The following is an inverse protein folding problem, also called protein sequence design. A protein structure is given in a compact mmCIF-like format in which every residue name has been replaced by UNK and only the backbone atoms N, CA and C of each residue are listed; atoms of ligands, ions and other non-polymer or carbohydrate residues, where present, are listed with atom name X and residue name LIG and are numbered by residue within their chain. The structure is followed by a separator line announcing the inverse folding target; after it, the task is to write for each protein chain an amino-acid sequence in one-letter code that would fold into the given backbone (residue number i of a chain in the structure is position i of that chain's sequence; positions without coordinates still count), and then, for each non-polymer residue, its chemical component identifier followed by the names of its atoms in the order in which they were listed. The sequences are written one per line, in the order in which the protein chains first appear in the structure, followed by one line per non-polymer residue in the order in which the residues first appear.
data_IF_790903663160
#
_entry.id   IF_790903663160
#
_cell.length_a   1.000
_cell.length_b   1.000
_cell.length_c   1.000
_cell.angle_alpha   90.00
_cell.angle_beta   90.00
_cell.angle_gamma   90.00
#
_symmetry.space_group_name_H-M   'P 1'
#
loop_
_entity.id
_entity.type
_entity.pdbx_description
1 polymer ?
#
# COMPACT_ATOMS: atom_id res chain seq x y z
N UNK A 1 -23.84 -28.95 109.74
CA UNK A 1 -22.35 -28.47 109.77
C UNK A 1 -21.70 -29.60 109.24
N UNK A 2 -20.86 -29.76 108.08
CA UNK A 2 -20.35 -28.28 107.25
C UNK A 2 -19.90 -28.97 105.96
N UNK A 3 -20.84 -29.80 105.03
CA UNK A 3 -20.20 -30.27 104.06
C UNK A 3 -21.12 -29.69 103.15
N UNK A 4 -21.82 -28.77 103.44
CA UNK A 4 -23.35 -28.22 102.03
C UNK A 4 -22.53 -26.96 101.45
N UNK A 5 -21.32 -26.25 102.27
CA UNK A 5 -20.58 -25.25 101.20
C UNK A 5 -19.74 -25.43 100.04
N UNK A 6 -18.96 -26.65 100.66
CA UNK A 6 -18.01 -27.35 99.48
C UNK A 6 -18.71 -27.29 98.35
N UNK A 7 -19.66 -28.07 97.75
CA UNK A 7 -19.92 -28.04 96.79
C UNK A 7 -20.42 -27.11 95.38
N UNK A 8 -21.17 -26.04 96.69
CA UNK A 8 -21.51 -24.75 96.09
C UNK A 8 -20.01 -24.17 95.36
N UNK A 9 -19.22 -24.10 95.98
CA UNK A 9 -17.59 -23.28 95.91
C UNK A 9 -17.32 -24.48 94.79
N UNK A 10 -17.40 -25.23 93.78
CA UNK A 10 -16.72 -26.60 93.50
C UNK A 10 -17.73 -25.96 92.16
N UNK A 11 -18.99 -25.59 91.86
CA UNK A 11 -20.30 -25.19 91.19
C UNK A 11 -20.06 -24.31 90.42
N UNK A 12 -19.49 -23.22 91.40
CA UNK A 12 -18.73 -21.94 91.01
C UNK A 12 -17.59 -21.64 90.55
N UNK A 13 -16.72 -22.43 90.88
CA UNK A 13 -15.41 -22.45 89.93
C UNK A 13 -15.66 -22.84 88.65
N UNK A 14 -16.19 -23.84 88.22
CA UNK A 14 -16.84 -24.85 87.24
C UNK A 14 -17.14 -23.62 86.26
N UNK A 15 -18.51 -23.07 86.59
CA UNK A 15 -19.42 -22.20 86.27
C UNK A 15 -18.03 -20.91 85.54
N UNK A 16 -17.08 -20.17 86.24
CA UNK A 16 -16.17 -19.55 85.89
C UNK A 16 -15.18 -19.69 85.56
N UNK A 17 -14.67 -21.24 85.05
CA UNK A 17 -14.18 -21.88 84.04
C UNK A 17 -14.64 -21.94 82.73
N UNK A 18 -16.18 -22.44 82.38
CA UNK A 18 -17.09 -22.41 81.42
C UNK A 18 -17.13 -20.67 80.66
N UNK A 19 -17.07 -19.42 81.76
CA UNK A 19 -17.48 -18.28 80.84
C UNK A 19 -16.07 -18.10 80.72
N UNK A 20 -14.73 -18.50 80.47
CA UNK A 20 -13.73 -18.36 80.48
C UNK A 20 -13.21 -18.75 78.83
N UNK A 21 -14.52 -19.73 78.61
CA UNK A 21 -13.90 -20.58 77.45
C UNK A 21 -14.96 -19.79 76.42
N UNK A 22 -15.86 -19.05 77.05
CA UNK A 22 -16.90 -18.43 76.06
C UNK A 22 -16.18 -16.86 75.22
N UNK A 23 -15.15 -16.61 76.18
CA UNK A 23 -14.02 -15.22 75.64
C UNK A 23 -13.52 -15.87 74.58
N UNK A 24 -12.97 -16.65 74.47
CA UNK A 24 -11.80 -16.52 73.36
C UNK A 24 -12.33 -17.12 72.08
N UNK A 25 -13.12 -16.65 71.42
CA UNK A 25 -14.03 -16.90 69.89
C UNK A 25 -14.67 -15.98 69.20
N UNK A 26 -14.22 -15.23 68.64
CA UNK A 26 -14.36 -14.16 67.34
C UNK A 26 -13.13 -14.18 66.82
N UNK A 27 -12.79 -14.92 65.91
CA UNK A 27 -12.19 -14.72 64.85
C UNK A 27 -12.91 -14.33 63.75
N UNK A 28 -13.28 -13.02 64.07
CA UNK A 28 -14.11 -11.63 62.67
C UNK A 28 -13.07 -12.12 61.25
N UNK A 29 -13.33 -12.94 60.19
CA UNK A 29 -13.01 -12.85 58.90
C UNK A 29 -12.47 -11.76 58.28
N UNK A 30 -11.76 -11.01 57.82
CA UNK A 30 -11.57 -9.63 57.52
C UNK A 30 -12.44 -9.66 55.75
N UNK A 31 -12.92 -8.70 55.92
CA UNK A 31 -13.52 -8.39 54.71
C UNK A 31 -13.09 -8.89 53.26
N UNK A 32 -13.84 -9.71 52.69
CA UNK A 32 -12.55 -9.97 51.27
C UNK A 32 -12.66 -8.58 50.79
N UNK A 33 -11.55 -8.44 49.86
CA UNK A 33 -11.49 -7.15 49.28
C UNK A 33 -11.23 -7.42 47.92
N UNK A 34 -12.05 -5.93 47.63
CA UNK A 34 -13.10 -6.31 45.96
C UNK A 34 -11.50 -6.29 45.04
N UNK A 35 -11.93 -7.42 44.28
CA UNK A 35 -11.20 -7.35 42.91
C UNK A 35 -10.14 -6.44 42.28
N UNK A 36 -9.24 -6.58 42.00
CA UNK A 36 -8.70 -4.42 41.49
C UNK A 36 -9.49 -4.63 40.28
N UNK A 37 -9.65 -3.64 40.22
CA UNK A 37 -9.95 -2.61 38.55
C UNK A 37 -9.06 -3.06 37.80
N UNK A 38 -9.16 -3.29 36.56
CA UNK A 38 -7.97 -3.34 35.58
C UNK A 38 -8.83 -2.91 34.02
N UNK A 39 -7.98 -2.04 33.16
CA UNK A 39 -8.31 -1.77 32.47
C UNK A 39 -8.18 -2.64 30.86
N UNK A 40 -9.29 -3.27 30.14
CA UNK A 40 -9.10 -4.19 29.09
C UNK A 40 -9.71 -3.33 27.80
N UNK A 41 -8.96 -3.85 27.02
CA UNK A 41 -9.69 -3.53 25.65
C UNK A 41 -10.04 -4.70 24.59
N UNK A 42 -11.28 -4.51 24.80
CA UNK A 42 -11.34 -5.57 23.10
C UNK A 42 -10.45 -5.17 21.85
N UNK A 43 -9.67 -6.07 21.37
CA UNK A 43 -9.54 -6.75 20.02
C UNK A 43 -10.41 -7.52 19.04
N UNK A 44 -10.95 -6.48 18.10
CA UNK A 44 -11.78 -6.86 16.94
C UNK A 44 -10.86 -7.23 15.50
N UNK A 45 -10.63 -8.61 15.21
CA UNK A 45 -10.13 -8.87 13.70
C UNK A 45 -11.04 -8.00 12.61
N UNK A 46 -10.25 -7.08 11.91
CA UNK A 46 -10.78 -6.24 10.55
C UNK A 46 -9.50 -6.27 9.58
N UNK A 47 -10.01 -7.23 8.42
CA UNK A 47 -9.82 -7.20 7.37
C UNK A 47 -9.28 -5.91 6.67
N UNK A 48 -7.65 -5.36 7.06
CA UNK A 48 -7.34 -4.68 5.75
C UNK A 48 -6.98 -4.57 4.77
N UNK A 49 -7.49 -4.36 3.65
CA UNK A 49 -6.74 -4.52 2.66
C UNK A 49 -5.24 -3.87 2.12
N UNK A 50 -4.51 -5.01 1.64
CA UNK A 50 -2.94 -3.94 1.67
C UNK A 50 -2.85 -3.08 0.32
N UNK A 51 -2.87 -1.80 0.74
CA UNK A 51 -2.17 -0.37 0.06
C UNK A 51 -0.90 -0.72 -0.14
N UNK A 52 -0.53 -0.69 -1.84
CA UNK A 52 0.50 -0.38 -2.19
C UNK A 52 1.10 1.10 -3.04
N UNK A 53 1.68 1.68 -3.29
CA UNK A 53 1.98 2.70 -3.84
C UNK A 53 3.37 2.79 -4.62
N UNK A 54 3.18 2.95 -6.00
CA UNK A 54 4.60 2.75 -6.56
C UNK A 54 4.71 4.40 -7.80
N UNK A 55 6.06 4.40 -7.49
CA UNK A 55 6.53 5.46 -8.04
C UNK A 55 6.80 5.12 -9.83
N UNK A 56 5.87 6.12 -10.77
CA UNK A 56 6.21 5.30 -12.19
C UNK A 56 6.12 6.28 -12.80
N UNK A 57 6.67 6.37 -14.34
CA UNK A 57 7.18 7.43 -15.04
C UNK A 57 6.73 7.29 -16.55
N UNK A 58 5.78 8.14 -16.93
CA UNK A 58 5.09 7.99 -18.42
C UNK A 58 6.11 8.28 -19.63
N UNK A 59 6.14 7.59 -20.59
CA UNK A 59 6.71 7.51 -21.52
C UNK A 59 6.08 7.39 -22.71
N UNK A 60 6.15 7.68 -24.02
CA UNK A 60 5.43 7.69 -25.56
C UNK A 60 5.39 6.31 -25.86
N UNK A 61 3.96 6.16 -26.00
CA UNK A 61 4.00 4.64 -26.77
C UNK A 61 4.79 4.26 -27.91
N UNK A 62 5.31 5.44 -28.68
CA UNK A 62 5.92 5.14 -30.07
C UNK A 62 6.69 6.72 -29.96
N UNK A 63 7.87 6.39 -30.56
CA UNK A 63 8.77 7.75 -30.74
C UNK A 63 9.34 7.09 -31.95
N UNK A 64 9.18 8.34 -33.18
CA UNK A 64 10.16 7.84 -34.25
C UNK A 64 10.62 9.51 -34.57
N UNK A 65 12.45 9.12 -34.89
CA UNK A 65 13.00 10.13 -35.40
C UNK A 65 13.17 9.97 -36.68
N UNK A 66 12.70 11.20 -37.07
CA UNK A 66 13.00 11.21 -38.78
C UNK A 66 14.48 12.22 -39.06
N UNK A 67 14.36 11.22 -40.15
CA UNK A 67 15.90 11.48 -40.49
C UNK A 67 15.98 11.19 -42.46
N UNK A 68 16.52 12.11 -43.43
CA UNK A 68 16.37 11.94 -44.52
C UNK A 68 17.10 11.01 -44.70
N UNK A 69 16.06 10.25 -46.09
CA UNK A 69 16.50 8.83 -46.56
C UNK A 69 17.62 9.52 -47.72
N UNK A 70 17.36 10.70 -48.03
CA UNK A 70 18.37 10.81 -49.50
C UNK A 70 19.05 12.44 -49.30
N UNK A 71 19.80 12.56 -49.43
CA UNK A 71 20.64 14.16 -49.61
C UNK A 71 20.10 15.16 -50.56
N UNK A 72 20.22 16.16 -50.11
CA UNK A 72 19.40 17.33 -50.88
C UNK A 72 19.37 18.23 -49.70
N UNK A 73 18.81 19.66 -50.12
CA UNK A 73 18.67 20.74 -50.08
C UNK A 73 16.96 20.50 -49.61
N UNK A 74 16.86 21.25 -48.22
CA UNK A 74 15.41 21.30 -47.92
C UNK A 74 14.71 22.37 -48.30
N UNK A 75 13.27 22.25 -49.01
CA UNK A 75 13.17 23.31 -49.69
C UNK A 75 11.36 23.84 -49.08
N UNK A 76 10.95 22.88 -48.37
CA UNK A 76 9.46 23.02 -47.68
C UNK A 76 9.19 22.34 -46.45
N UNK A 77 9.00 22.79 -45.53
CA UNK A 77 8.39 22.05 -44.28
C UNK A 77 6.81 22.50 -44.47
N UNK A 78 6.11 21.88 -43.98
CA UNK A 78 4.80 21.47 -44.29
C UNK A 78 3.98 21.42 -43.01
N UNK A 79 4.40 21.01 -42.03
CA UNK A 79 4.35 20.96 -40.67
C UNK A 79 4.00 21.96 -39.38
N UNK A 80 3.43 22.21 -38.68
CA UNK A 80 3.34 23.01 -37.66
C UNK A 80 4.05 22.36 -36.56
N UNK A 81 4.77 22.81 -35.91
CA UNK A 81 5.88 22.44 -34.76
C UNK A 81 4.88 22.27 -33.62
N UNK A 82 4.45 20.84 -33.07
CA UNK A 82 3.91 20.69 -32.28
C UNK A 82 2.31 20.25 -32.90
N UNK A 83 1.91 20.72 -33.79
CA UNK A 83 0.97 20.16 -34.55
C UNK A 83 0.33 18.62 -34.21
N UNK A 84 -0.47 18.11 -34.37
CA UNK A 84 -0.84 16.70 -34.96
C UNK A 84 -0.45 15.85 -36.37
N UNK A 85 -0.02 14.60 -36.83
CA UNK A 85 0.18 14.47 -38.16
C UNK A 85 -0.48 12.97 -38.36
N UNK A 86 -1.15 13.16 -39.59
CA UNK A 86 -1.54 11.96 -40.08
C UNK A 86 -0.40 10.99 -40.47
N UNK A 87 -0.51 9.58 -40.88
CA UNK A 87 0.49 8.50 -41.32
C UNK A 87 -0.08 9.10 -42.92
N UNK A 88 1.30 8.97 -43.73
CA UNK A 88 2.08 9.39 -45.21
C UNK A 88 1.74 10.88 -45.58
N UNK A 89 1.52 11.54 -44.45
CA UNK A 89 1.43 13.06 -44.41
C UNK A 89 3.18 13.52 -45.29
N UNK A 90 2.62 14.47 -46.05
CA UNK A 90 4.15 14.95 -46.54
C UNK A 90 4.76 15.93 -45.26
N UNK A 91 5.70 15.82 -44.71
CA UNK A 91 6.39 16.92 -43.60
C UNK A 91 7.29 17.91 -43.93
N UNK A 92 8.15 17.51 -44.70
CA UNK A 92 9.53 17.97 -45.67
C UNK A 92 9.15 17.87 -47.14
N UNK A 93 9.83 18.77 -47.66
CA UNK A 93 10.22 18.33 -49.10
C UNK A 93 11.73 18.76 -49.33
N UNK A 94 12.25 17.91 -49.88
CA UNK A 94 14.03 18.10 -50.50
C UNK A 94 13.53 18.29 -51.80
N UNK A 95 14.83 19.50 -52.06
CA UNK A 95 15.03 19.19 -53.46
C UNK A 95 14.79 18.49 -54.49
N UNK A 96 13.79 18.44 -55.62
CA UNK A 96 14.05 17.23 -56.47
C UNK A 96 14.76 17.30 -57.71
N UNK A 97 15.30 18.31 -57.98
CA UNK A 97 15.77 18.49 -59.70
C UNK A 97 16.61 17.66 -60.14
N UNK A 98 17.91 17.35 -58.98
CA UNK A 98 18.94 16.74 -59.75
C UNK A 98 18.31 15.16 -59.83
N UNK A 99 17.30 15.12 -58.65
CA UNK A 99 16.43 13.44 -58.74
C UNK A 99 15.74 13.26 -60.25
N UNK A 100 15.31 13.89 -60.09
CA UNK A 100 14.23 14.03 -62.00
C UNK A 100 14.89 13.70 -62.58
N UNK A 101 16.02 14.85 -62.76
CA UNK A 101 16.91 15.01 -64.31
C UNK A 101 17.34 13.19 -64.48
N UNK A 102 18.10 12.98 -63.04
CA UNK A 102 18.79 11.49 -63.03
C UNK A 102 17.35 10.19 -63.45
N UNK A 103 16.10 10.88 -62.74
CA UNK A 103 15.16 9.80 -63.04
C UNK A 103 15.17 9.61 -64.65
N UNK A 104 14.89 10.96 -65.51
CA UNK A 104 14.61 11.49 -67.11
C UNK A 104 15.48 10.84 -67.33
N UNK A 105 16.96 10.83 -67.43
CA UNK A 105 17.84 10.55 -68.19
C UNK A 105 18.04 8.38 -68.03
N UNK A 106 17.74 8.02 -67.24
CA UNK A 106 17.60 6.58 -66.83
C UNK A 106 16.48 6.10 -67.64
N UNK A 107 15.31 6.89 -67.84
CA UNK A 107 13.89 6.18 -68.47
C UNK A 107 14.55 6.59 -69.65
N UNK A 108 15.21 7.68 -70.47
CA UNK A 108 15.36 7.84 -72.23
C UNK A 108 16.34 6.25 -72.27
N UNK A 109 17.16 6.16 -71.29
CA UNK A 109 18.51 4.86 -71.35
C UNK A 109 17.61 3.85 -71.32
N UNK A 110 16.54 3.78 -70.37
CA UNK A 110 15.66 2.42 -70.88
C UNK A 110 15.38 2.21 -71.84
N UNK A 111 14.26 3.58 -72.71
CA UNK A 111 13.42 3.40 -73.46
C UNK A 111 14.68 3.31 -75.12
N UNK A 112 15.41 3.71 -75.49
CA UNK A 112 16.51 3.29 -76.12
C UNK A 112 16.83 1.65 -76.25
N UNK A 113 17.37 1.41 -75.11
CA UNK A 113 17.55 -0.04 -75.01
C UNK A 113 16.45 -1.35 -75.31
N UNK A 114 14.98 -0.64 -74.90
CA UNK A 114 13.93 -1.39 -75.56
C UNK A 114 13.73 -1.14 -76.74
N UNK A 115 13.62 0.30 -77.73
CA UNK A 115 13.64 0.34 -79.04
C UNK A 115 14.57 -0.82 -79.65
N UNK A 116 15.99 -0.67 -79.34
CA UNK A 116 16.71 -1.59 -80.07
C UNK A 116 17.02 -2.85 -80.05
N UNK A 117 15.77 -3.87 -79.03
CA UNK A 117 15.35 -4.75 -79.62
C UNK A 117 14.34 -5.35 -80.65
#
# INVERSE_FOLDING_TARGET
MTLLSSLHRSLWLSASAALMLTACGQKAEPPKAPPPAVSVVVVSAQDIGGSREFVARTEAYSEVQLIARVEGTLEKTNVQEGGFVAKDQVLFEINQDTYKAQLSQAKAELAARIAEK
#
